data_IF_966540577472
#
_entry.id   IF_966540577472
#
_cell.length_a   1.000
_cell.length_b   1.000
_cell.length_c   1.000
_cell.angle_alpha   90.00
_cell.angle_beta   90.00
_cell.angle_gamma   90.00
#
_symmetry.space_group_name_H-M   'P 1'
#
loop_
_entity.id
_entity.type
_entity.pdbx_description
1 polymer ?
#
# COMPACT_ATOMS: atom_id res chain seq x y z
N UNK A 1 24.67 31.82 2.18
CA UNK A 1 23.25 31.48 1.05
C UNK A 1 21.76 32.01 1.98
N UNK A 2 21.72 33.15 1.85
CA UNK A 2 20.38 33.85 2.38
C UNK A 2 19.02 33.40 1.71
N UNK A 3 18.13 33.23 2.31
CA UNK A 3 17.01 32.26 1.77
C UNK A 3 16.21 33.44 1.62
N UNK A 4 15.75 33.41 0.22
CA UNK A 4 14.28 34.07 -0.03
C UNK A 4 12.86 34.17 0.76
N UNK A 5 12.46 35.11 1.03
CA UNK A 5 11.30 35.00 2.08
C UNK A 5 10.24 34.34 1.39
N UNK A 6 9.70 34.00 0.54
CA UNK A 6 9.23 32.89 -0.53
C UNK A 6 9.69 31.93 -0.41
N UNK A 7 10.94 31.27 -0.06
CA UNK A 7 11.22 30.03 -0.34
C UNK A 7 10.33 29.28 0.61
N UNK A 8 9.95 27.87 0.33
CA UNK A 8 9.33 27.21 0.17
C UNK A 8 9.61 25.95 1.92
N UNK A 9 9.70 26.69 3.20
CA UNK A 9 10.31 25.60 3.60
C UNK A 9 9.58 24.52 4.26
N UNK A 10 9.87 23.39 4.12
CA UNK A 10 9.05 22.27 5.07
C UNK A 10 9.24 22.95 6.05
N UNK A 11 7.37 22.19 6.61
CA UNK A 11 7.06 22.55 8.07
C UNK A 11 8.08 20.91 8.19
N UNK A 12 8.74 21.43 9.66
CA UNK A 12 9.80 20.40 10.21
C UNK A 12 9.01 19.51 10.78
N UNK A 13 8.45 18.48 10.29
CA UNK A 13 7.31 17.96 10.95
C UNK A 13 8.78 16.47 11.64
N UNK A 14 8.94 16.29 12.37
CA UNK A 14 9.44 15.61 13.50
C UNK A 14 9.13 14.20 13.61
N UNK A 15 7.97 14.07 12.54
CA UNK A 15 7.75 12.51 12.21
C UNK A 15 8.71 11.47 11.89
N UNK A 16 9.32 10.63 12.54
CA UNK A 16 10.02 9.62 12.22
C UNK A 16 9.00 8.70 12.52
N UNK A 17 8.56 8.05 11.05
CA UNK A 17 8.51 7.02 10.49
C UNK A 17 9.42 5.47 10.89
N UNK A 18 8.92 4.58 11.20
CA UNK A 18 9.99 3.55 10.87
C UNK A 18 9.94 2.96 9.55
N UNK A 19 11.53 3.28 8.94
CA UNK A 19 11.66 2.64 7.37
C UNK A 19 12.28 1.36 7.78
N UNK A 20 11.45 0.91 6.39
CA UNK A 20 11.84 -0.61 5.57
C UNK A 20 13.69 -0.40 5.23
N UNK A 21 14.30 -1.87 5.53
CA UNK A 21 15.36 -1.69 5.03
C UNK A 21 15.58 -2.16 3.59
N UNK A 22 13.96 -1.98 2.90
CA UNK A 22 13.91 -2.44 1.65
C UNK A 22 13.44 -1.22 0.78
N UNK A 23 14.54 -0.81 0.78
CA UNK A 23 14.21 0.72 -0.28
C UNK A 23 13.39 1.06 -1.46
N UNK A 24 12.87 -0.62 -1.92
CA UNK A 24 11.41 -0.64 -2.90
C UNK A 24 9.99 0.19 -2.30
N UNK A 25 10.26 0.03 -0.79
CA UNK A 25 8.75 0.32 -0.21
C UNK A 25 9.43 1.59 0.07
N UNK A 26 10.25 2.20 0.28
CA UNK A 26 10.36 3.48 1.04
C UNK A 26 10.21 4.46 0.10
N UNK A 27 9.81 6.09 0.87
CA UNK A 27 8.88 6.27 2.34
C UNK A 27 7.91 5.29 2.51
N UNK A 28 7.62 5.02 4.12
CA UNK A 28 6.59 4.78 4.79
C UNK A 28 6.05 5.90 5.70
N UNK A 29 4.98 5.90 5.56
CA UNK A 29 3.63 5.23 5.60
C UNK A 29 3.78 4.90 3.80
N UNK A 30 3.53 3.60 2.83
CA UNK A 30 3.13 3.46 1.70
C UNK A 30 1.57 3.17 1.25
N UNK A 31 1.06 3.69 0.08
CA UNK A 31 -0.23 2.98 0.00
C UNK A 31 0.33 2.65 -1.50
N UNK A 32 0.19 1.44 -1.28
CA UNK A 32 0.28 0.45 -2.43
C UNK A 32 -0.85 -0.12 -3.32
N UNK A 33 -0.81 -0.53 -4.97
CA UNK A 33 -2.28 -1.10 -5.14
C UNK A 33 -1.78 -1.55 -6.72
N UNK A 34 -2.25 -3.02 -6.19
CA UNK A 34 -2.21 -4.51 -7.11
C UNK A 34 -3.65 -5.10 -7.76
N UNK A 35 -2.95 -5.18 -9.11
CA UNK A 35 -3.72 -5.02 -10.19
C UNK A 35 -3.57 -6.19 -10.56
N UNK A 36 -4.61 -7.47 -10.79
CA UNK A 36 -3.97 -8.61 -11.44
C UNK A 36 -5.78 -9.42 -11.63
N UNK A 37 -5.68 -10.13 -13.01
CA UNK A 37 -7.04 -11.01 -12.76
C UNK A 37 -6.77 -11.82 -11.54
N UNK A 38 -7.93 -12.74 -11.68
CA UNK A 38 -8.26 -13.41 -10.68
C UNK A 38 -7.19 -14.49 -10.55
N UNK A 39 -6.74 -15.39 -9.44
CA UNK A 39 -5.94 -16.28 -9.24
C UNK A 39 -4.32 -15.98 -10.27
N UNK A 40 -4.04 -14.38 -10.26
CA UNK A 40 -3.00 -13.83 -10.92
C UNK A 40 -1.76 -14.17 -9.34
N UNK A 41 -1.69 -13.85 -8.75
CA UNK A 41 -1.19 -13.97 -7.54
C UNK A 41 -1.00 -12.26 -6.66
N UNK A 42 -2.00 -11.70 -7.01
CA UNK A 42 -2.42 -10.25 -6.30
C UNK A 42 -2.18 -10.15 -4.83
N UNK A 43 -3.10 -11.26 -4.01
CA UNK A 43 -2.74 -11.06 -2.55
C UNK A 43 -1.67 -11.90 -2.15
N UNK A 44 -1.04 -12.82 -2.49
CA UNK A 44 0.28 -13.17 -2.16
C UNK A 44 1.30 -12.21 -2.76
N UNK A 45 1.04 -11.36 -3.45
CA UNK A 45 2.39 -10.25 -3.28
C UNK A 45 2.20 -9.42 -2.66
N UNK A 46 0.82 -8.68 -1.98
CA UNK A 46 0.85 -7.78 -0.99
C UNK A 46 0.81 -8.34 -0.15
N UNK A 47 0.32 -9.88 0.54
CA UNK A 47 1.21 -10.25 1.88
C UNK A 47 2.57 -10.33 2.08
N UNK A 48 3.34 -10.96 0.80
CA UNK A 48 4.77 -10.90 0.30
C UNK A 48 5.63 -9.59 0.67
N UNK A 49 5.17 -8.57 0.27
CA UNK A 49 4.93 -7.20 0.76
C UNK A 49 5.00 -7.00 2.41
N UNK A 50 4.02 -6.68 2.68
CA UNK A 50 3.76 -7.04 4.31
C UNK A 50 5.01 -7.25 5.49
N UNK A 51 5.31 -9.08 4.72
CA UNK A 51 6.02 -9.62 5.28
C UNK A 51 7.24 -8.97 5.55
N UNK A 52 7.59 -8.51 4.01
CA UNK A 52 9.25 -8.14 4.02
C UNK A 52 9.33 -6.32 4.85
N UNK A 53 8.13 -5.95 5.09
CA UNK A 53 8.25 -4.91 5.99
C UNK A 53 7.36 -5.01 7.38
N UNK A 54 7.59 -6.27 7.90
CA UNK A 54 7.28 -6.78 9.43
C UNK A 54 7.64 -6.06 10.00
N UNK A 55 8.65 -5.80 10.12
CA UNK A 55 9.54 -5.10 11.65
C UNK A 55 9.53 -3.15 11.69
N UNK A 56 8.31 -2.89 10.23
CA UNK A 56 8.05 -1.68 10.68
C UNK A 56 6.69 -1.61 11.36
N UNK A 57 5.79 -2.33 11.52
CA UNK A 57 4.31 -2.28 11.90
C UNK A 57 4.04 -2.39 13.34
N UNK A 58 3.11 -2.08 13.71
CA UNK A 58 2.65 -2.09 15.42
C UNK A 58 1.39 -2.70 15.22
N UNK A 59 0.43 -2.99 14.35
CA UNK A 59 -0.14 -3.51 13.93
C UNK A 59 -0.82 -3.77 12.87
N UNK A 60 -1.52 -4.99 12.27
CA UNK A 60 -1.80 -5.82 11.06
C UNK A 60 -3.09 -5.74 11.09
N UNK A 61 -3.99 -4.99 10.18
CA UNK A 61 -5.31 -5.55 9.75
C UNK A 61 -5.97 -6.41 8.16
N UNK A 62 -6.61 -7.10 8.48
CA UNK A 62 -6.76 -7.59 6.96
C UNK A 62 -8.47 -7.30 7.05
N UNK A 63 -8.55 -6.93 5.63
CA UNK A 63 -9.70 -6.42 4.97
C UNK A 63 -10.50 -7.68 4.36
N UNK A 64 -10.77 -8.53 3.84
CA UNK A 64 -11.16 -9.84 2.62
C UNK A 64 -12.21 -10.30 2.84
N UNK A 65 -12.98 -10.63 1.69
CA UNK A 65 -14.24 -11.31 2.27
C UNK A 65 -14.25 -12.88 2.23
N UNK A 66 -13.20 -13.27 1.88
CA UNK A 66 -12.69 -14.73 2.13
C UNK A 66 -11.84 -14.63 3.17
N UNK A 67 -11.58 -13.86 4.19
CA UNK A 67 -10.76 -14.05 5.49
C UNK A 67 -10.53 -15.21 6.22
N UNK A 68 -12.44 -15.66 6.84
CA UNK A 68 -11.99 -16.81 7.11
C UNK A 68 -11.90 -18.38 6.69
N UNK A 69 -12.01 -18.50 5.60
CA UNK A 69 -12.35 -19.28 4.53
C UNK A 69 -10.86 -19.62 3.75
N UNK A 70 -10.28 -18.33 3.13
CA UNK A 70 -8.74 -18.54 2.97
C UNK A 70 -7.67 -18.79 3.52
N UNK A 71 -6.87 -19.53 3.49
CA UNK A 71 -5.97 -20.33 4.23
C UNK A 71 -4.14 -19.46 4.28
N UNK A 72 -4.46 -18.47 2.68
CA UNK A 72 -3.06 -17.45 2.70
C UNK A 72 -3.41 -15.62 3.86
N UNK A 73 -4.70 -16.21 3.98
CA UNK A 73 -4.95 -15.20 5.59
C UNK A 73 -4.87 -15.46 6.52
N UNK A 74 -4.83 -16.61 7.19
CA UNK A 74 -5.01 -17.33 8.11
C UNK A 74 -3.62 -17.25 9.17
N UNK A 75 -2.36 -17.46 8.18
CA UNK A 75 -1.04 -17.25 8.73
C UNK A 75 -0.71 -15.54 8.47
N UNK A 76 -1.08 -15.21 8.01
CA UNK A 76 -1.00 -13.55 8.22
C UNK A 76 -1.59 -12.89 9.43
N UNK A 77 -2.90 -13.06 9.58
CA UNK A 77 -4.12 -12.92 10.85
C UNK A 77 -3.18 -13.08 11.88
N UNK A 78 -2.90 -14.65 12.37
CA UNK A 78 -2.19 -15.14 13.29
C UNK A 78 -1.16 -14.52 13.71
N UNK A 79 0.10 -14.75 12.56
CA UNK A 79 1.08 -13.31 12.52
C UNK A 79 0.85 -11.90 13.39
N UNK A 80 -0.65 -11.48 12.69
CA UNK A 80 -0.36 -10.19 13.09
C UNK A 80 -1.18 -10.32 14.82
N UNK A 81 -2.50 -11.29 15.55
CA UNK A 81 -2.41 -11.43 16.66
C UNK A 81 -0.88 -11.53 17.61
N UNK A 82 0.10 -12.19 17.13
CA UNK A 82 1.50 -12.47 17.75
C UNK A 82 2.20 -11.43 18.14
N UNK A 83 1.96 -10.65 16.97
CA UNK A 83 2.47 -9.12 16.96
C UNK A 83 1.73 -8.33 17.90
N UNK A 84 0.66 -8.24 18.22
CA UNK A 84 -0.39 -7.28 19.40
C UNK A 84 0.37 -7.78 20.74
N UNK A 85 0.51 -9.30 21.03
CA UNK A 85 1.16 -9.80 22.15
C UNK A 85 2.49 -9.15 22.45
N UNK A 86 2.81 -9.46 21.39
CA UNK A 86 4.90 -9.01 21.42
C UNK A 86 4.69 -7.25 21.67
N UNK A 87 3.54 -6.43 21.46
CA UNK A 87 3.93 -5.31 21.51
C UNK A 87 2.42 -5.17 23.33
N UNK A 88 1.99 -5.79 23.84
CA UNK A 88 1.67 -5.72 25.22
C UNK A 88 0.47 -5.41 25.06
N UNK A 89 -0.39 -5.91 23.39
CA UNK A 89 -2.20 -5.92 23.24
C UNK A 89 -2.03 -6.84 23.84
N UNK A 90 -3.94 -7.19 24.00
CA UNK A 90 -4.80 -8.23 24.18
C UNK A 90 -5.50 -8.57 22.73
N UNK A 91 -4.95 -9.85 21.98
CA UNK A 91 -5.58 -9.71 20.65
C UNK A 91 -6.91 -10.14 20.91
N UNK A 92 -7.41 -10.49 22.30
CA UNK A 92 -8.62 -11.34 22.71
C UNK A 92 -9.71 -9.68 22.62
N UNK A 93 -9.16 -8.45 23.19
CA UNK A 93 -10.00 -6.91 22.69
C UNK A 93 -10.76 -7.07 21.25
N UNK A 94 -11.84 -7.16 21.37
CA UNK A 94 -12.42 -6.40 20.02
C UNK A 94 -12.34 -5.15 19.10
N UNK A 95 -11.34 -4.32 20.30
CA UNK A 95 -10.70 -3.09 19.36
C UNK A 95 -9.52 -3.57 18.82
N UNK A 96 -8.74 -4.65 19.26
CA UNK A 96 -7.65 -5.46 18.79
C UNK A 96 -7.57 -6.08 17.22
N UNK A 97 -8.69 -6.42 16.88
CA UNK A 97 -9.65 -7.03 15.63
C UNK A 97 -8.47 -7.53 14.55
N UNK A 98 -8.06 -7.96 14.32
CA UNK A 98 -6.72 -8.30 13.20
C UNK A 98 -7.59 -8.50 11.60
N UNK A 99 -8.53 -8.66 11.16
CA UNK A 99 -9.41 -9.35 10.01
C UNK A 99 -11.00 -9.21 10.14
N UNK A 100 -11.39 -9.01 9.01
CA UNK A 100 -12.98 -8.47 8.88
C UNK A 100 -12.77 -8.66 7.29
N UNK A 101 -14.21 -9.66 7.46
CA UNK A 101 -15.17 -9.88 5.94
C UNK A 101 -15.62 -8.41 5.17
N UNK A 102 -15.74 -7.33 6.03
CA UNK A 102 -16.36 -6.33 5.49
C UNK A 102 -15.75 -4.68 5.67
N UNK A 103 -15.42 -3.97 4.45
CA UNK A 103 -14.81 -2.38 4.70
C UNK A 103 -15.81 -1.56 5.60
N UNK A 104 -17.65 -2.23 6.20
CA UNK A 104 -18.27 -1.82 7.08
C UNK A 104 -17.31 -1.10 8.56
N UNK A 105 -16.48 -2.01 8.41
CA UNK A 105 -15.51 -1.95 9.87
C UNK A 105 -14.40 -1.06 9.66
N UNK A 106 -13.74 -0.89 8.13
CA UNK A 106 -13.02 0.21 8.08
C UNK A 106 -12.79 1.65 9.05
N UNK A 107 -13.89 2.49 9.19
CA UNK A 107 -14.18 3.36 9.88
C UNK A 107 -13.58 3.44 11.72
N UNK A 108 -13.94 2.07 11.92
CA UNK A 108 -13.65 1.46 13.36
C UNK A 108 -12.25 1.81 13.44
N UNK A 109 -11.50 0.59 12.86
CA UNK A 109 -10.48 0.77 12.02
C UNK A 109 -9.40 1.71 12.34
N UNK A 110 -9.82 2.91 11.49
CA UNK A 110 -9.21 4.12 11.09
C UNK A 110 -9.37 5.22 12.70
N UNK A 111 -10.49 5.10 13.45
CA UNK A 111 -10.57 6.07 14.83
C UNK A 111 -9.90 5.74 15.60
N UNK A 112 -9.71 3.66 15.56
CA UNK A 112 -8.84 3.47 16.83
C UNK A 112 -7.57 3.83 16.30
N UNK A 113 -6.92 3.73 15.18
CA UNK A 113 -5.73 4.70 15.21
C UNK A 113 -5.60 6.01 15.41
N UNK A 114 -6.44 6.70 14.58
CA UNK A 114 -6.80 8.45 15.21
C UNK A 114 -6.29 8.81 15.88
N UNK A 115 -7.42 7.49 17.18
CA UNK A 115 -6.98 8.12 18.72
C UNK A 115 -5.68 7.86 19.29
N UNK A 116 -5.15 6.64 19.14
CA UNK A 116 -3.75 6.02 19.33
C UNK A 116 -2.64 6.85 19.24
N UNK A 117 -2.62 7.77 18.07
CA UNK A 117 -1.82 8.60 17.58
C UNK A 117 -1.94 9.79 18.54
N UNK A 118 -3.33 10.41 18.59
CA UNK A 118 -3.79 11.04 19.23
C UNK A 118 -2.87 11.37 20.67
N UNK A 119 -3.02 10.22 21.48
CA UNK A 119 -2.40 9.77 23.03
C UNK A 119 -1.23 10.04 22.97
N UNK A 120 -0.24 9.01 21.56
CA UNK A 120 1.09 9.17 21.86
C UNK A 120 1.99 10.38 21.68
N UNK A 121 1.10 11.29 20.95
CA UNK A 121 1.68 12.02 20.42
C UNK A 121 1.14 13.57 22.01
N UNK A 122 0.59 12.99 22.46
CA UNK A 122 -0.11 13.96 24.12
C UNK A 122 1.27 13.07 24.96
N UNK A 123 1.95 12.26 24.71
CA UNK A 123 2.65 11.92 25.61
C UNK A 123 3.65 11.77 25.11
N UNK A 124 4.27 12.80 24.00
CA UNK A 124 5.70 13.35 23.68
C UNK A 124 6.26 12.12 23.05
N UNK A 125 5.76 11.09 22.28
CA UNK A 125 6.22 9.95 21.56
C UNK A 125 6.98 10.43 20.57
N UNK A 126 8.43 9.56 20.07
CA UNK A 126 9.19 10.54 18.96
C UNK A 126 8.76 9.53 17.64
N UNK A 127 8.30 8.10 18.18
CA UNK A 127 8.13 7.24 17.31
C UNK A 127 6.67 6.83 17.41
N UNK A 128 5.82 7.06 16.42
CA UNK A 128 4.10 6.97 16.60
C UNK A 128 3.76 5.04 16.11
N UNK A 129 3.03 4.65 16.69
CA UNK A 129 2.36 3.19 15.81
C UNK A 129 2.00 3.42 14.35
N UNK A 130 2.66 2.03 13.92
CA UNK A 130 1.93 2.48 12.21
C UNK A 130 1.52 0.71 12.21
N UNK A 131 0.44 1.51 11.70
CA UNK A 131 -0.83 0.35 10.96
C UNK A 131 -0.69 0.20 10.17
N UNK A 132 -0.44 -1.23 9.58
CA UNK A 132 -0.82 -1.44 7.54
C UNK A 132 -2.35 -2.46 7.88
N UNK A 133 -2.79 -1.85 6.57
CA UNK A 133 -3.90 -2.33 6.46
C UNK A 133 -4.16 -2.62 5.00
N UNK A 134 -4.49 -4.42 4.74
CA UNK A 134 -4.61 -5.26 3.74
C UNK A 134 -6.12 -5.24 3.24
N UNK A 135 -6.32 -4.57 2.14
CA UNK A 135 -7.81 -4.81 1.51
C UNK A 135 -7.44 -5.51 0.47
N UNK A 136 -8.18 -6.48 0.46
CA UNK A 136 -8.22 -8.07 -0.58
C UNK A 136 -9.38 -8.07 -1.66
N UNK A 137 -9.45 -7.31 -2.53
CA UNK A 137 -10.40 -7.93 -3.81
C UNK A 137 -11.81 -7.65 -3.20
N UNK A 138 -12.39 -6.09 -2.63
CA UNK A 138 -13.61 -6.31 -2.23
C UNK A 138 -14.20 -5.53 -3.48
N UNK A 139 -14.94 -6.40 -4.44
CA UNK A 139 -15.46 -5.55 -5.97
C UNK A 139 -16.63 -5.34 -5.35
N UNK A 140 -16.40 -4.30 -6.10
CA UNK A 140 -17.82 -3.22 -5.98
C UNK A 140 -18.48 -2.41 -4.65
N UNK A 141 -17.47 -2.46 -3.96
CA UNK A 141 -17.34 -1.42 -2.69
C UNK A 141 -16.19 -0.46 -2.96
N UNK A 142 -14.92 -0.91 -3.71
CA UNK A 142 -14.02 0.30 -3.59
C UNK A 142 -14.16 1.51 -4.50
N UNK A 143 -15.02 1.49 -4.93
CA UNK A 143 -15.62 2.70 -5.98
C UNK A 143 -16.08 3.89 -5.49
N UNK A 144 -16.98 3.83 -4.60
CA UNK A 144 -17.73 4.51 -3.92
C UNK A 144 -17.29 4.79 -2.33
N UNK A 145 -16.92 3.72 -2.13
CA UNK A 145 -16.32 3.81 -0.18
C UNK A 145 -15.59 5.18 0.16
N UNK A 146 -16.49 5.60 0.71
CA UNK A 146 -15.76 7.52 1.24
C UNK A 146 -14.86 7.06 2.84
N UNK A 147 -14.78 5.94 3.11
CA UNK A 147 -13.88 5.84 4.08
C UNK A 147 -12.93 5.36 3.59
N UNK A 148 -12.41 4.31 2.58
CA UNK A 148 -11.46 4.17 1.33
C UNK A 148 -10.72 5.22 1.27
N UNK A 149 -11.59 6.43 0.03
CA UNK A 149 -11.05 7.63 -0.42
C UNK A 149 -10.51 8.41 0.99
N UNK A 150 -10.56 8.47 2.07
CA UNK A 150 -10.40 9.18 3.13
C UNK A 150 -8.96 8.79 3.56
N UNK A 151 -9.22 7.19 3.64
CA UNK A 151 -7.81 6.54 3.80
C UNK A 151 -6.88 6.84 3.06
N UNK A 152 -7.04 6.86 1.42
CA UNK A 152 -5.59 7.15 0.81
C UNK A 152 -5.37 8.87 0.35
N UNK A 153 -6.41 9.02 0.77
CA UNK A 153 -6.43 10.81 0.92
C UNK A 153 -5.19 11.25 2.30
N UNK A 154 -5.49 10.42 3.54
CA UNK A 154 -5.78 11.22 4.81
C UNK A 154 -4.59 10.28 5.61
N UNK A 155 -4.66 8.55 5.15
CA UNK A 155 -4.36 7.83 6.14
C UNK A 155 -2.88 8.05 6.63
N UNK A 156 -1.63 8.66 5.89
CA UNK A 156 -0.28 9.46 6.08
C UNK A 156 -0.27 9.73 7.87
N UNK A 157 -1.92 10.79 8.13
CA UNK A 157 -1.84 11.56 8.82
C UNK A 157 -1.51 10.88 10.36
N UNK A 158 -2.54 9.48 10.26
CA UNK A 158 -2.97 8.73 10.97
C UNK A 158 -2.17 7.41 11.56
N UNK A 159 -0.62 7.41 10.34
CA UNK A 159 0.49 6.42 10.08
C UNK A 159 -0.03 4.77 9.91
N UNK A 160 -0.66 4.76 8.85
CA UNK A 160 -1.45 3.73 8.21
C UNK A 160 -0.95 3.86 6.70
N UNK A 161 -0.38 2.42 6.40
CA UNK A 161 -0.08 2.18 5.32
C UNK A 161 -1.35 1.37 4.50
N UNK A 162 -1.32 1.29 3.17
CA UNK A 162 -2.25 0.40 2.87
C UNK A 162 -1.83 -0.57 1.89
N UNK A 163 -1.93 -1.34 1.61
CA UNK A 163 -2.33 -2.55 0.67
C UNK A 163 -3.24 -2.74 0.05
N UNK A 164 -3.91 -2.37 -1.06
CA UNK A 164 -5.24 -2.84 -1.98
C UNK A 164 -4.97 -3.62 -2.73
N UNK A 165 -5.98 -4.95 -2.96
CA UNK A 165 -5.59 -5.35 -4.03
C UNK A 165 -6.99 -5.39 -4.71
N UNK A 166 -6.92 -5.73 -6.38
CA UNK A 166 -8.40 -5.62 -7.47
C UNK A 166 -8.19 -6.36 -8.68
N UNK A 167 -9.15 -6.70 -9.39
CA UNK A 167 -9.44 -7.72 -10.12
C UNK A 167 -8.91 -6.21 -11.33
N UNK A 168 -9.62 -4.78 -11.34
CA UNK A 168 -9.87 -3.80 -12.19
C UNK A 168 -9.04 -2.74 -11.88
N UNK A 169 -7.90 -1.88 -12.44
CA UNK A 169 -7.67 -1.02 -12.19
C UNK A 169 -8.62 0.07 -11.68
N UNK A 170 -9.31 0.42 -12.59
CA UNK A 170 -10.80 0.91 -12.36
C UNK A 170 -11.28 0.53 -11.39
N UNK A 171 -11.61 -0.19 -10.93
CA UNK A 171 -12.29 -0.53 -9.84
C UNK A 171 -11.97 0.13 -8.83
N UNK A 172 -10.81 0.85 -8.21
CA UNK A 172 -10.79 1.60 -7.63
C UNK A 172 -11.50 2.81 -7.75
N UNK A 173 -11.63 4.20 -6.84
CA UNK A 173 -12.12 5.39 -6.83
C UNK A 173 -10.74 6.21 -7.72
N UNK A 174 -11.12 7.30 -8.63
CA UNK A 174 -10.45 8.52 -8.97
C UNK A 174 -9.46 8.75 -8.15
N UNK A 175 -9.96 8.78 -6.38
CA UNK A 175 -9.33 9.20 -5.46
C UNK A 175 -8.24 8.37 -4.72
N UNK A 176 -8.21 6.96 -5.02
CA UNK A 176 -7.56 5.99 -4.44
C UNK A 176 -6.75 5.80 -5.88
N UNK A 177 -6.89 5.86 -6.71
CA UNK A 177 -5.56 5.74 -7.77
C UNK A 177 -4.58 7.02 -7.84
N UNK A 178 -5.45 8.44 -7.70
CA UNK A 178 -4.42 9.28 -8.02
C UNK A 178 -3.42 9.64 -6.49
N UNK A 179 -3.91 8.72 -5.18
CA UNK A 179 -3.31 8.62 -3.99
C UNK A 179 -2.31 7.68 -3.84
N UNK A 180 -2.01 7.04 -4.80
CA UNK A 180 -1.36 5.79 -4.52
C UNK A 180 0.35 5.97 -4.81
N UNK A 181 0.89 5.31 -4.05
CA UNK A 181 2.16 5.55 -4.25
C UNK A 181 3.04 4.50 -4.99
N UNK A 182 2.83 3.67 -4.61
CA UNK A 182 3.18 2.61 -5.65
C UNK A 182 1.94 1.32 -6.36
N UNK A 183 2.23 1.22 -7.37
CA UNK A 183 1.80 0.14 -8.04
C UNK A 183 2.56 -1.68 -8.60
N UNK A 184 1.16 -2.15 -8.23
CA UNK A 184 2.11 -3.46 -9.02
C UNK A 184 0.96 -3.77 -9.65
N UNK A 185 1.30 -4.32 -11.17
CA UNK A 185 1.05 -4.77 -12.25
C UNK A 185 1.31 -5.82 -13.03
N UNK A 186 0.28 -7.16 -12.96
CA UNK A 186 0.84 -8.32 -13.28
C UNK A 186 -0.14 -8.36 -14.62
N UNK A 187 0.43 -9.10 -15.74
CA UNK A 187 -0.45 -9.55 -16.99
C UNK A 187 -1.99 -9.34 -16.91
N UNK A 188 -2.15 -7.92 -17.58
CA UNK A 188 -3.48 -7.21 -17.28
C UNK A 188 -4.24 -8.20 -18.55
N UNK A 189 -5.36 -7.71 -19.00
CA UNK A 189 -6.02 -7.81 -20.65
C UNK A 189 -5.83 -6.17 -21.29
N UNK A 190 -5.93 -6.35 -22.48
CA UNK A 190 -5.71 -5.34 -23.10
C UNK A 190 -6.12 -3.68 -22.63
N UNK A 191 -7.80 -3.91 -22.35
CA UNK A 191 -8.42 -2.80 -21.77
C UNK A 191 -7.80 -2.34 -20.40
N UNK A 192 -7.82 -3.20 -19.78
CA UNK A 192 -6.87 -2.55 -18.70
C UNK A 192 -5.35 -1.78 -18.58
N UNK A 193 -4.19 -3.12 -19.35
CA UNK A 193 -3.21 -2.48 -19.81
C UNK A 193 -3.48 -0.64 -20.00
N UNK A 194 -4.13 -0.71 -20.82
CA UNK A 194 -4.34 0.80 -21.27
C UNK A 194 -5.03 1.87 -20.57
N UNK A 195 -5.78 1.52 -19.93
CA UNK A 195 -6.11 2.00 -18.48
C UNK A 195 -5.12 2.79 -17.63
N UNK A 196 -4.27 1.57 -17.17
CA UNK A 196 -3.17 1.95 -16.29
C UNK A 196 -1.76 2.72 -17.13
N UNK A 197 -1.65 2.07 -18.83
CA UNK A 197 -1.04 3.17 -19.17
C UNK A 197 -1.09 4.81 -19.53
N UNK A 198 -2.57 4.66 -19.33
CA UNK A 198 -2.92 6.20 -19.23
C UNK A 198 -2.90 6.77 -18.17
N UNK A 199 -2.50 6.57 -16.78
CA UNK A 199 -2.32 6.80 -15.96
C UNK A 199 -0.53 7.22 -15.66
N UNK A 200 0.21 6.37 -15.83
CA UNK A 200 1.76 6.17 -15.53
C UNK A 200 2.55 6.96 -16.82
N UNK A 201 2.50 6.78 -18.10
CA UNK A 201 2.98 7.39 -19.26
C UNK A 201 2.72 8.84 -19.34
N UNK A 202 3.94 9.44 -19.58
CA UNK A 202 4.25 10.66 -19.61
C UNK A 202 4.62 11.67 -18.90
N UNK A 203 4.58 10.52 -17.58
CA UNK A 203 5.11 10.78 -16.58
C UNK A 203 6.28 10.78 -15.65
N UNK A 204 6.76 9.43 -16.19
CA UNK A 204 8.42 8.81 -16.15
C UNK A 204 8.60 8.40 -17.41
N UNK A 205 8.06 7.93 -18.34
CA UNK A 205 8.27 7.30 -19.62
C UNK A 205 7.44 7.84 -20.54
N UNK A 206 7.43 7.76 -21.39
CA UNK A 206 6.86 7.15 -22.66
C UNK A 206 6.37 5.85 -23.16
N UNK A 207 5.20 5.56 -24.22
CA UNK A 207 4.26 4.36 -24.33
C UNK A 207 5.79 3.16 -24.10
N UNK A 208 6.69 3.68 -25.65
CA UNK A 208 6.78 2.29 -26.06
C UNK A 208 7.96 2.13 -24.56
N UNK A 209 8.13 2.51 -24.10
CA UNK A 209 9.53 2.27 -22.52
C UNK A 209 8.49 1.95 -22.03
N UNK A 210 7.30 2.25 -21.20
CA UNK A 210 6.54 1.22 -20.46
C UNK A 210 6.18 0.17 -20.79
N UNK A 211 5.77 0.08 -22.54
CA UNK A 211 5.55 -1.50 -22.98
C UNK A 211 6.49 -2.74 -22.75
N UNK A 212 7.71 -1.88 -23.09
CA UNK A 212 9.29 -2.44 -22.96
C UNK A 212 8.99 -3.19 -21.23
N UNK A 213 8.92 -2.19 -20.55
CA UNK A 213 9.38 -2.40 -19.23
C UNK A 213 7.88 -3.57 -18.66
N UNK A 214 7.16 -3.04 -18.71
CA UNK A 214 5.68 -4.20 -18.48
C UNK A 214 5.95 -5.37 -19.24
N UNK A 215 6.44 -5.87 -20.68
CA UNK A 215 6.35 -7.21 -21.05
C UNK A 215 7.40 -7.80 -20.46
N UNK A 216 8.55 -7.00 -19.58
CA UNK A 216 9.98 -7.77 -19.34
C UNK A 216 9.50 -8.08 -17.93
N UNK A 217 8.97 -7.41 -17.21
CA UNK A 217 8.28 -7.49 -16.11
C UNK A 217 7.26 -8.61 -15.53
N UNK A 218 6.43 -8.95 -16.70
CA UNK A 218 5.31 -9.58 -16.83
C UNK A 218 5.66 -11.10 -17.24
N UNK A 219 6.60 -11.27 -17.95
CA UNK A 219 7.08 -12.69 -19.08
C UNK A 219 6.65 -13.73 -18.36
N UNK A 220 6.92 -13.65 -17.26
CA UNK A 220 7.22 -15.10 -16.04
C UNK A 220 5.31 -15.45 -15.47
N UNK A 221 4.58 -16.72 -15.17
CA UNK A 221 3.57 -16.93 -14.55
C UNK A 221 4.02 -15.80 -13.27
N UNK A 222 2.91 -15.26 -12.89
CA UNK A 222 2.69 -14.40 -11.15
C UNK A 222 3.68 -13.30 -11.27
N UNK A 223 4.86 -12.77 -12.54
CA UNK A 223 5.32 -11.98 -12.22
C UNK A 223 4.66 -10.73 -12.58
N UNK A 224 5.45 -9.25 -11.89
CA UNK A 224 4.00 -8.14 -12.23
C UNK A 224 5.64 -7.17 -12.25
N UNK A 225 5.07 -5.98 -12.92
CA UNK A 225 5.83 -4.63 -13.06
C UNK A 225 5.30 -4.20 -11.37
N UNK A 226 6.34 -3.67 -10.87
CA UNK A 226 6.15 -2.95 -9.31
C UNK A 226 6.74 -1.34 -9.85
N UNK A 227 5.93 -0.37 -9.79
CA UNK A 227 6.62 1.29 -10.29
C UNK A 227 6.11 2.06 -8.65
N UNK A 228 7.31 2.25 -8.35
CA UNK A 228 7.26 3.49 -7.75
C UNK A 228 6.69 4.99 -8.38
N UNK A 229 5.87 5.43 -8.17
CA UNK A 229 5.04 6.64 -8.65
C UNK A 229 5.57 7.85 -8.21
N UNK A 230 6.50 7.61 -7.39
CA UNK A 230 6.85 8.83 -6.49
C UNK A 230 8.12 9.33 -6.65
N UNK A 231 8.76 8.33 -7.79
CA UNK A 231 10.15 8.28 -7.26
C UNK A 231 10.48 9.30 -7.97
N UNK A 232 11.90 9.89 -7.90
CA UNK A 232 12.46 11.39 -8.51
C UNK A 232 12.88 11.14 -9.38
N UNK A 233 13.65 9.98 -9.90
CA UNK A 233 14.05 9.58 -11.35
C UNK A 233 13.49 8.22 -11.83
N UNK A 234 13.61 8.20 -12.88
CA UNK A 234 12.54 7.17 -13.83
C UNK A 234 13.65 5.67 -13.44
N UNK A 235 14.63 6.12 -13.52
CA UNK A 235 15.82 5.37 -13.34
C UNK A 235 15.47 3.86 -12.14
N UNK A 236 14.64 4.65 -11.07
CA UNK A 236 14.81 4.25 -9.84
C UNK A 236 12.80 3.83 -9.44
N UNK A 237 12.34 3.93 -10.00
CA UNK A 237 10.90 4.05 -10.35
C UNK A 237 10.57 2.31 -10.74
N UNK A 238 10.98 1.71 -11.99
CA UNK A 238 10.29 0.10 -12.10
C UNK A 238 11.15 -0.86 -11.28
N UNK A 239 10.24 -2.32 -11.32
CA UNK A 239 11.34 -3.50 -10.66
C UNK A 239 10.22 -4.57 -11.42
N UNK A 240 10.83 -5.35 -12.08
CA UNK A 240 10.24 -6.84 -12.08
C UNK A 240 9.92 -7.21 -10.31
N UNK A 241 9.21 -7.89 -9.93
CA UNK A 241 8.97 -8.19 -8.65
C UNK A 241 8.97 -7.14 -7.85
N UNK A 242 9.76 -7.22 -6.88
CA UNK A 242 10.65 -6.41 -5.72
C UNK A 242 12.09 -6.30 -5.87
N UNK A 243 12.18 -7.38 -6.66
CA UNK A 243 13.79 -7.35 -6.64
C UNK A 243 14.93 -6.85 -7.50
N UNK A 244 14.35 -7.24 -8.73
CA UNK A 244 14.84 -6.78 -10.18
C UNK A 244 14.89 -4.88 -10.47
N UNK A 245 15.63 -4.25 -10.54
CA UNK A 245 15.69 -2.89 -11.06
C UNK A 245 15.64 -3.03 -12.89
N UNK A 246 14.92 -2.50 -13.22
CA UNK A 246 14.33 -2.24 -14.94
C UNK A 246 14.74 -0.65 -14.83
N UNK A 247 15.65 -0.37 -15.86
CA UNK A 247 16.05 0.97 -16.67
C UNK A 247 14.85 0.69 -17.66
N UNK A 248 14.66 2.33 -18.16
CA UNK A 248 14.06 2.29 -19.48
C UNK A 248 15.61 2.14 -20.26
N UNK A 249 15.31 1.89 -21.75
CA UNK A 249 16.14 2.19 -22.46
C UNK A 249 15.83 3.41 -23.53
N UNK A 250 16.74 4.22 -23.82
CA UNK A 250 16.67 4.64 -24.56
C UNK A 250 16.71 4.68 -26.27
#
# INVERSE_FOLDING_TARGET
MERHPLDVVPLSSEKRFKQSKHEVFNPLPIKAYFCAPSSGGKSSAAIQAINALWDCWDKVVVFAATVEVDPAFDALVEKAKKLLIRKGDDPDDPDNECAFESLDDLPKVLNLQAQKIKEERSLGRKTLSQLCILIDDHLGSLRHDKHLDALFSRGRHIWCSVFLTSQFFRGASTTVRKNIDALAIFRLPAQEYVAVASEVVGSMVDEQQFRELYLRATAQPHSFLFIKLKAKDSSEAFFRNYTTKLVPTW
#
